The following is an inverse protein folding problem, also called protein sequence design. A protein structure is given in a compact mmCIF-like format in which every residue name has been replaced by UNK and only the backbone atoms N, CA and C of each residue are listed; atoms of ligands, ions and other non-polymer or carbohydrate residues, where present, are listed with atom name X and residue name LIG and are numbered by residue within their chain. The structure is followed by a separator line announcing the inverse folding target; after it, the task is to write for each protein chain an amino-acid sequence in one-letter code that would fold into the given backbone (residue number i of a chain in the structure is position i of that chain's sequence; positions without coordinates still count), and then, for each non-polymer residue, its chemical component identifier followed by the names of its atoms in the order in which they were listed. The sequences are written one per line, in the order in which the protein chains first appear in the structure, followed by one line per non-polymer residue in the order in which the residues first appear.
data_IF_784327516629
#
_entry.id   IF_784327516629
#
_cell.length_a   1.000
_cell.length_b   1.000
_cell.length_c   1.000
_cell.angle_alpha   90.00
_cell.angle_beta   90.00
_cell.angle_gamma   90.00
#
_symmetry.space_group_name_H-M   'P 1'
#
loop_
_entity.id
_entity.type
_entity.pdbx_description
1 polymer ?
#
# COMPACT_ATOMS: atom_id res chain seq x y z
N UNK A 1 -60.26 -19.87 31.97
CA UNK A 1 -59.11 -18.81 30.99
C UNK A 1 -58.14 -19.66 30.43
N UNK A 2 -57.82 -19.70 29.19
CA UNK A 2 -57.02 -20.62 28.62
C UNK A 2 -55.60 -18.91 28.64
N UNK A 3 -54.77 -19.38 29.17
CA UNK A 3 -53.31 -18.70 29.08
C UNK A 3 -52.98 -18.66 27.28
N UNK A 4 -52.73 -17.30 26.97
CA UNK A 4 -52.93 -16.85 25.22
C UNK A 4 -51.60 -17.54 24.74
N UNK A 5 -51.50 -18.40 23.68
CA UNK A 5 -50.34 -19.28 23.03
C UNK A 5 -49.36 -18.14 22.87
N UNK A 6 -47.82 -18.31 22.86
CA UNK A 6 -47.18 -17.59 22.08
C UNK A 6 -46.88 -17.30 21.10
N UNK A 7 -46.67 -16.73 20.04
CA UNK A 7 -46.71 -15.96 18.65
C UNK A 7 -46.35 -16.89 17.49
N UNK A 8 -45.30 -17.28 17.87
CA UNK A 8 -44.22 -18.36 17.42
C UNK A 8 -45.25 -20.04 17.35
N UNK A 9 -45.75 -20.55 17.93
CA UNK A 9 -46.57 -21.60 17.88
C UNK A 9 -47.81 -21.17 17.56
N UNK A 10 -48.29 -20.45 17.75
CA UNK A 10 -49.38 -19.90 16.42
C UNK A 10 -49.57 -20.28 15.20
N UNK A 11 -48.16 -19.59 14.72
CA UNK A 11 -47.82 -19.67 13.58
C UNK A 11 -47.57 -20.78 13.08
N UNK A 12 -46.85 -22.10 13.61
CA UNK A 12 -46.78 -23.32 13.70
C UNK A 12 -48.02 -24.30 13.11
N UNK A 13 -48.99 -23.80 14.34
CA UNK A 13 -50.46 -24.84 14.05
C UNK A 13 -50.78 -24.40 12.77
N UNK A 14 -51.06 -22.59 12.44
CA UNK A 14 -51.35 -22.46 11.56
C UNK A 14 -51.13 -23.01 10.48
N UNK A 15 -49.72 -23.01 10.29
CA UNK A 15 -48.77 -23.88 8.97
C UNK A 15 -49.34 -25.28 9.15
N UNK A 16 -49.33 -25.81 9.57
CA UNK A 16 -50.11 -27.39 9.70
C UNK A 16 -51.30 -27.84 9.27
N UNK A 17 -51.85 -26.33 9.97
CA UNK A 17 -53.47 -26.82 9.27
C UNK A 17 -53.71 -26.30 8.39
N UNK A 18 -52.62 -25.20 7.71
CA UNK A 18 -53.04 -24.68 6.14
C UNK A 18 -51.87 -26.01 5.62
N UNK A 19 -51.89 -27.14 5.78
CA UNK A 19 -50.63 -27.86 4.78
C UNK A 19 -51.79 -29.03 5.30
N UNK A 20 -52.51 -29.33 5.79
CA UNK A 20 -54.04 -30.39 5.77
C UNK A 20 -54.87 -30.50 4.91
N UNK A 21 -55.28 -28.71 4.40
CA UNK A 21 -55.98 -28.18 3.21
C UNK A 21 -55.47 -27.81 2.61
N UNK A 22 -55.53 -28.73 1.13
CA UNK A 22 -54.60 -28.96 -0.25
C UNK A 22 -55.05 -27.36 -1.22
N UNK A 23 -56.28 -27.19 -1.17
CA UNK A 23 -56.80 -25.69 -2.06
C UNK A 23 -56.39 -25.01 -1.52
N UNK A 24 -56.61 -25.01 0.01
CA UNK A 24 -56.02 -23.73 0.20
C UNK A 24 -54.23 -23.40 0.39
N UNK A 25 -53.53 -24.46 0.54
CA UNK A 25 -52.16 -24.47 0.47
C UNK A 25 -51.72 -23.83 -0.93
N UNK A 26 -52.83 -24.91 -2.33
CA UNK A 26 -51.86 -24.30 -3.04
C UNK A 26 -52.21 -22.75 -3.72
N UNK A 27 -53.73 -22.23 -3.45
CA UNK A 27 -53.96 -20.57 -3.31
C UNK A 27 -52.44 -19.77 -2.66
N UNK A 28 -52.20 -20.46 -1.21
CA UNK A 28 -51.17 -19.60 -0.50
C UNK A 28 -49.42 -19.91 -1.50
N UNK A 29 -49.55 -20.98 -2.11
CA UNK A 29 -48.60 -21.41 -2.36
C UNK A 29 -48.31 -20.41 -3.58
N UNK A 30 -48.97 -20.29 -4.96
CA UNK A 30 -49.75 -19.01 -5.81
C UNK A 30 -49.65 -17.87 -5.55
N UNK A 31 -49.97 -17.26 -4.22
CA UNK A 31 -50.01 -15.93 -3.99
C UNK A 31 -48.04 -15.57 -3.30
N UNK A 32 -47.49 -17.06 -2.80
CA UNK A 32 -45.56 -16.90 -2.82
C UNK A 32 -45.33 -16.64 -3.95
N UNK A 33 -45.36 -17.49 -4.90
CA UNK A 33 -44.89 -17.23 -6.10
C UNK A 33 -45.28 -16.22 -6.75
N UNK A 34 -45.83 -15.29 -6.65
CA UNK A 34 -46.42 -13.96 -6.93
C UNK A 34 -45.84 -12.71 -6.39
N UNK A 35 -45.68 -13.18 -5.06
CA UNK A 35 -44.81 -12.02 -4.73
C UNK A 35 -43.17 -12.21 -4.88
N UNK A 36 -42.81 -13.19 -4.66
CA UNK A 36 -41.45 -13.48 -5.30
C UNK A 36 -41.10 -12.99 -6.82
N UNK A 37 -41.69 -13.05 -7.65
CA UNK A 37 -41.85 -12.79 -9.12
C UNK A 37 -41.58 -11.19 -8.62
N UNK A 38 -42.68 -10.69 -8.14
CA UNK A 38 -42.99 -9.16 -7.66
C UNK A 38 -41.61 -8.22 -7.25
N UNK A 39 -40.86 -9.29 -6.48
CA UNK A 39 -39.54 -8.98 -5.70
C UNK A 39 -38.59 -8.78 -6.52
N UNK A 40 -38.66 -9.86 -7.34
CA UNK A 40 -37.42 -10.38 -8.50
C UNK A 40 -37.45 -8.94 -9.25
N UNK A 41 -38.47 -8.63 -9.73
CA UNK A 41 -38.63 -7.68 -10.86
C UNK A 41 -38.45 -6.27 -10.08
N UNK A 42 -38.76 -5.93 -9.10
CA UNK A 42 -38.46 -5.18 -8.00
C UNK A 42 -36.57 -4.98 -7.72
N UNK A 43 -36.14 -6.16 -7.99
CA UNK A 43 -34.82 -5.95 -7.98
C UNK A 43 -34.13 -5.98 -6.63
N UNK A 44 -35.20 -6.17 -5.60
CA UNK A 44 -35.04 -6.70 -3.63
C UNK A 44 -34.40 -7.71 -3.70
N UNK A 45 -34.25 -9.11 -4.76
CA UNK A 45 -34.13 -10.31 -4.93
C UNK A 45 -32.90 -10.08 -5.43
N UNK A 46 -31.34 -10.30 -5.62
CA UNK A 46 -30.40 -10.27 -6.77
C UNK A 46 -30.27 -11.52 -7.16
N UNK A 47 -30.28 -11.71 -8.29
CA UNK A 47 -29.67 -12.90 -8.62
C UNK A 47 -28.08 -12.98 -8.24
N UNK A 48 -27.32 -14.41 -8.35
CA UNK A 48 -25.66 -14.97 -7.94
C UNK A 48 -25.41 -13.84 -9.62
N UNK A 49 -26.12 -13.40 -10.54
CA UNK A 49 -25.43 -12.43 -11.94
C UNK A 49 -25.33 -11.29 -11.59
N UNK A 50 -26.20 -10.58 -10.90
CA UNK A 50 -26.13 -9.71 -10.18
C UNK A 50 -25.75 -8.78 -9.38
N UNK A 51 -24.73 -9.94 -8.14
CA UNK A 51 -24.11 -9.84 -6.96
C UNK A 51 -22.83 -9.52 -7.40
N UNK A 52 -22.55 -8.46 -6.34
CA UNK A 52 -20.88 -8.27 -6.43
C UNK A 52 -20.22 -9.60 -5.83
N UNK A 53 -18.78 -9.65 -6.45
CA UNK A 53 -17.83 -10.98 -5.52
C UNK A 53 -18.08 -10.96 -4.29
N UNK A 54 -18.22 -9.63 -3.28
CA UNK A 54 -17.91 -9.85 -1.76
C UNK A 54 -19.61 -9.82 -1.08
N UNK A 55 -20.29 -9.53 -1.65
CA UNK A 55 -21.68 -10.07 -2.05
C UNK A 55 -22.35 -11.69 -1.69
N UNK A 56 -21.55 -11.53 -2.97
CA UNK A 56 -21.44 -13.24 -3.63
C UNK A 56 -20.82 -14.34 -2.01
N UNK A 57 -19.82 -13.84 -1.93
CA UNK A 57 -18.88 -14.00 -1.03
C UNK A 57 -19.85 -14.31 0.54
N UNK A 58 -20.37 -13.17 1.09
CA UNK A 58 -20.86 -13.22 2.11
C UNK A 58 -22.15 -13.90 2.01
N UNK A 59 -22.80 -14.41 1.08
CA UNK A 59 -24.23 -14.81 1.30
C UNK A 59 -23.59 -16.73 1.08
N UNK A 60 -22.62 -16.81 0.11
CA UNK A 60 -21.98 -17.98 0.39
C UNK A 60 -21.57 -18.72 1.63
N UNK A 61 -20.65 -17.45 2.61
CA UNK A 61 -20.29 -17.89 3.81
C UNK A 61 -21.43 -18.18 4.82
N UNK A 62 -22.60 -17.20 4.78
CA UNK A 62 -23.98 -17.32 5.28
C UNK A 62 -24.73 -18.68 5.21
N UNK A 63 -24.74 -19.10 4.16
CA UNK A 63 -25.44 -20.21 3.58
C UNK A 63 -24.47 -21.50 4.04
N UNK A 64 -23.18 -21.79 4.04
CA UNK A 64 -22.39 -22.56 4.46
C UNK A 64 -22.70 -22.70 6.20
N UNK A 65 -22.59 -21.61 6.40
CA UNK A 65 -23.40 -21.84 8.34
C UNK A 65 -24.75 -22.48 8.60
N UNK A 66 -25.51 -21.91 8.10
CA UNK A 66 -26.79 -22.47 7.94
C UNK A 66 -26.70 -24.20 7.72
N UNK A 67 -26.14 -24.39 6.40
CA UNK A 67 -26.40 -25.70 6.09
C UNK A 67 -25.13 -26.51 7.03
N UNK A 68 -24.43 -26.18 7.48
CA UNK A 68 -23.71 -26.52 8.83
C UNK A 68 -24.38 -26.99 10.07
N UNK A 69 -25.34 -25.98 10.36
CA UNK A 69 -26.16 -25.98 12.03
C UNK A 69 -27.82 -27.19 10.94
N UNK A 70 -28.45 -26.67 10.40
CA UNK A 70 -28.72 -28.17 9.60
C UNK A 70 -28.31 -29.52 9.82
N UNK A 71 -27.07 -29.79 9.33
CA UNK A 71 -26.33 -30.85 9.43
C UNK A 71 -26.33 -31.36 10.84
N UNK A 72 -25.66 -30.90 11.37
CA UNK A 72 -25.50 -31.06 13.24
C UNK A 72 -26.89 -31.32 14.08
N UNK A 73 -27.89 -30.27 13.59
CA UNK A 73 -29.43 -30.63 13.88
C UNK A 73 -29.72 -31.74 13.82
N UNK A 74 -30.02 -32.26 12.13
CA UNK A 74 -30.41 -33.55 11.20
C UNK A 74 -29.75 -35.02 12.03
N UNK A 75 -28.16 -34.72 12.16
CA UNK A 75 -27.48 -35.56 12.95
C UNK A 75 -28.23 -36.31 14.23
N UNK A 76 -28.56 -34.51 15.09
CA UNK A 76 -29.28 -35.07 16.44
C UNK A 76 -30.46 -36.21 16.43
N UNK A 77 -31.22 -35.42 15.01
CA UNK A 77 -32.57 -36.13 15.21
C UNK A 77 -32.69 -37.51 15.10
N UNK A 78 -31.81 -37.58 13.44
CA UNK A 78 -31.61 -38.99 12.83
C UNK A 78 -30.88 -40.14 14.02
N UNK A 79 -29.86 -39.86 14.71
CA UNK A 79 -29.73 -40.63 16.08
C UNK A 79 -30.51 -40.80 16.91
N UNK A 80 -31.54 -40.46 17.25
CA UNK A 80 -32.70 -40.65 18.33
C UNK A 80 -33.91 -41.25 17.10
N UNK A 81 -33.84 -41.31 16.16
CA UNK A 81 -35.09 -42.44 15.42
C UNK A 81 -34.46 -43.15 14.31
N UNK A 82 -33.78 -44.15 15.15
CA UNK A 82 -33.66 -45.55 14.28
C UNK A 82 -35.03 -46.35 14.93
N UNK A 83 -35.96 -47.02 14.16
CA UNK A 83 -36.52 -48.13 14.29
C UNK A 83 -36.28 -49.69 14.37
N UNK A 84 -36.88 -50.14 15.37
CA UNK A 84 -36.25 -51.97 16.02
C UNK A 84 -36.43 -52.39 14.59
N UNK A 85 -35.28 -53.37 14.20
CA UNK A 85 -35.25 -53.84 13.08
C UNK A 85 -36.48 -54.91 13.37
N UNK A 86 -37.11 -54.80 12.13
CA UNK A 86 -37.95 -55.88 11.70
C UNK A 86 -37.83 -57.23 10.67
N UNK A 87 -38.05 -58.58 11.21
CA UNK A 87 -37.31 -59.78 10.29
C UNK A 87 -37.37 -59.70 8.71
N UNK A 88 -36.63 -60.07 8.55
CA UNK A 88 -36.49 -60.21 6.72
C UNK A 88 -37.52 -61.28 6.19
N UNK A 89 -37.98 -61.47 5.16
CA UNK A 89 -38.46 -62.15 4.69
C UNK A 89 -37.86 -62.13 3.02
N UNK A 90 -37.46 -63.12 2.26
CA UNK A 90 -36.99 -63.97 1.47
C UNK A 90 -36.67 -62.82 -0.24
N UNK A 91 -35.57 -63.26 -0.77
CA UNK A 91 -35.53 -63.14 -1.92
C UNK A 91 -35.12 -64.18 -2.63
N UNK A 92 -35.72 -65.01 -3.47
CA UNK A 92 -35.37 -65.97 -4.63
C UNK A 92 -35.64 -65.87 -5.72
N UNK A 93 -34.75 -64.79 -6.79
CA UNK A 93 -34.52 -64.63 -7.86
C UNK A 93 -32.96 -64.51 -8.29
N UNK A 94 -32.65 -65.26 -8.93
CA UNK A 94 -31.23 -65.61 -9.58
C UNK A 94 -29.94 -65.28 -9.30
N UNK A 95 -28.73 -65.79 -9.12
CA UNK A 95 -27.82 -66.05 -8.73
C UNK A 95 -26.71 -64.71 -9.95
N UNK A 96 -27.69 -65.43 -11.20
CA UNK A 96 -26.63 -64.89 -12.45
C UNK A 96 -26.47 -63.68 -12.61
N UNK A 97 -27.96 -63.17 -11.98
CA UNK A 97 -28.15 -61.06 -12.08
C UNK A 97 -27.41 -60.72 -10.91
N UNK A 98 -27.50 -60.82 -9.68
CA UNK A 98 -26.58 -60.91 -8.55
C UNK A 98 -24.93 -60.79 -9.22
N UNK A 99 -24.36 -61.56 -9.84
CA UNK A 99 -23.24 -61.60 -10.34
C UNK A 99 -22.83 -61.01 -11.25
N UNK A 100 -23.63 -60.74 -12.30
CA UNK A 100 -23.65 -59.48 -13.16
C UNK A 100 -23.28 -57.92 -12.54
N UNK A 101 -24.49 -57.74 -11.57
CA UNK A 101 -24.82 -56.94 -10.73
C UNK A 101 -23.00 -56.52 -9.87
N UNK A 102 -22.73 -58.08 -9.01
CA UNK A 102 -21.62 -56.98 -8.77
C UNK A 102 -20.40 -57.13 -9.17
N UNK A 103 -20.13 -57.93 -10.52
CA UNK A 103 -19.13 -57.36 -11.42
C UNK A 103 -18.84 -56.06 -11.63
N UNK A 104 -20.38 -55.49 -12.49
CA UNK A 104 -20.59 -54.19 -12.74
C UNK A 104 -20.22 -53.39 -11.57
N UNK A 105 -20.75 -53.27 -10.30
CA UNK A 105 -20.33 -52.32 -9.09
C UNK A 105 -18.68 -52.81 -8.84
N UNK A 106 -17.76 -53.73 -9.05
CA UNK A 106 -16.71 -53.14 -8.89
C UNK A 106 -16.17 -52.37 -9.88
N UNK A 107 -16.56 -52.66 -11.23
CA UNK A 107 -16.30 -51.82 -12.23
C UNK A 107 -16.42 -50.60 -12.23
N UNK A 108 -17.36 -50.22 -11.67
CA UNK A 108 -17.89 -48.68 -11.60
C UNK A 108 -16.82 -48.05 -10.30
N UNK A 109 -16.73 -49.20 -9.06
CA UNK A 109 -16.23 -48.66 -7.86
C UNK A 109 -14.63 -48.18 -8.77
N UNK A 110 -13.93 -49.14 -9.45
CA UNK A 110 -12.60 -49.47 -10.20
C UNK A 110 -12.40 -48.25 -10.99
N UNK A 111 -13.52 -47.71 -11.90
CA UNK A 111 -13.53 -46.41 -12.63
C UNK A 111 -13.68 -45.10 -11.91
N UNK A 112 -14.45 -45.32 -10.91
CA UNK A 112 -14.70 -44.04 -9.88
C UNK A 112 -13.41 -43.44 -8.80
N UNK A 113 -12.46 -44.37 -8.76
CA UNK A 113 -11.25 -44.82 -8.10
C UNK A 113 -10.67 -43.93 -8.81
N UNK A 114 -9.72 -44.29 -10.49
CA UNK A 114 -9.49 -43.64 -11.48
C UNK A 114 -9.74 -42.74 -11.14
N UNK A 115 -10.88 -42.01 -11.49
CA UNK A 115 -10.80 -40.72 -12.00
C UNK A 115 -10.95 -39.32 -10.59
N UNK A 116 -11.06 -39.99 -9.87
CA UNK A 116 -10.52 -39.33 -7.88
C UNK A 116 -9.40 -39.54 -7.80
N UNK A 117 -8.48 -40.30 -8.51
CA UNK A 117 -6.65 -40.30 -8.79
C UNK A 117 -6.31 -39.16 -9.60
N UNK A 118 -6.93 -38.94 -11.12
CA UNK A 118 -6.56 -38.21 -11.53
C UNK A 118 -6.85 -36.83 -11.15
N UNK A 119 -7.95 -36.59 -10.85
CA UNK A 119 -8.34 -35.54 -10.52
C UNK A 119 -7.44 -34.51 -9.23
N UNK A 120 -6.98 -35.92 -8.17
CA UNK A 120 -6.11 -35.61 -7.30
C UNK A 120 -4.96 -35.06 -8.03
N UNK A 121 -4.42 -36.05 -8.58
CA UNK A 121 -3.21 -35.78 -9.84
C UNK A 121 -2.58 -34.72 -10.69
N UNK A 122 -4.00 -34.18 -10.98
CA UNK A 122 -4.28 -32.95 -11.39
C UNK A 122 -4.45 -31.53 -10.34
N UNK A 123 -5.03 -31.73 -9.77
CA UNK A 123 -5.06 -30.90 -8.50
C UNK A 123 -3.65 -30.42 -7.68
N UNK A 124 -2.85 -31.65 -7.60
CA UNK A 124 -1.37 -31.98 -7.14
C UNK A 124 -0.71 -30.96 -8.20
N UNK A 125 -0.21 -31.03 -9.04
CA UNK A 125 -0.07 -30.66 -9.80
C UNK A 125 0.55 -29.40 -10.55
N UNK A 126 -1.54 -28.68 -10.46
CA UNK A 126 -1.77 -27.33 -10.52
C UNK A 126 -0.84 -26.54 -9.02
N UNK A 127 -1.17 -27.74 -8.16
CA UNK A 127 -0.77 -26.98 -6.59
C UNK A 127 0.58 -26.75 -7.23
N UNK A 128 1.74 -27.35 -7.60
CA UNK A 128 3.24 -27.92 -7.66
C UNK A 128 3.34 -26.83 -8.97
N UNK A 129 2.66 -26.84 -9.52
CA UNK A 129 3.54 -25.35 -10.65
C UNK A 129 2.57 -24.49 -10.50
N UNK A 130 1.98 -24.17 -8.86
CA UNK A 130 1.37 -22.54 -8.43
C UNK A 130 3.30 -22.35 -7.55
N UNK A 131 3.36 -23.51 -6.95
CA UNK A 131 4.05 -23.13 -5.99
C UNK A 131 6.12 -22.81 -6.51
N UNK A 132 6.18 -23.48 -7.83
CA UNK A 132 7.08 -23.30 -9.05
C UNK A 132 6.96 -21.64 -9.25
N UNK A 133 5.91 -21.38 -9.37
CA UNK A 133 5.81 -19.84 -10.32
C UNK A 133 5.78 -19.09 -9.04
N UNK A 134 6.24 -19.64 -7.84
CA UNK A 134 5.82 -18.63 -6.34
C UNK A 134 7.53 -18.53 -6.17
N UNK A 135 7.93 -19.65 -6.26
CA UNK A 135 9.51 -19.63 -6.05
C UNK A 135 10.56 -19.13 -6.90
N UNK A 136 10.22 -19.15 -8.29
CA UNK A 136 10.69 -18.80 -9.24
C UNK A 136 10.81 -17.33 -9.04
N UNK A 137 9.49 -16.83 -8.93
CA UNK A 137 9.44 -15.57 -8.53
C UNK A 137 10.06 -14.81 -7.44
N UNK A 138 10.35 -15.55 -6.17
CA UNK A 138 10.64 -15.21 -5.28
C UNK A 138 12.40 -15.09 -5.66
N UNK A 139 12.78 -15.99 -6.10
CA UNK A 139 14.56 -16.33 -6.46
C UNK A 139 14.77 -14.88 -7.61
N UNK A 140 13.96 -14.96 -8.13
CA UNK A 140 14.36 -13.64 -9.33
C UNK A 140 14.09 -12.08 -8.63
N UNK A 141 13.30 -11.99 -7.39
CA UNK A 141 13.75 -10.83 -6.67
C UNK A 141 14.38 -10.92 -5.59
N UNK A 142 15.24 -12.14 -4.97
CA UNK A 142 15.95 -12.45 -4.52
C UNK A 142 18.00 -12.15 -4.89
N UNK A 143 17.66 -12.68 -6.16
CA UNK A 143 18.99 -12.11 -7.55
C UNK A 143 19.02 -10.95 -7.61
N UNK A 144 17.49 -10.49 -7.58
CA UNK A 144 17.49 -8.37 -8.51
C UNK A 144 17.91 -7.74 -7.05
N UNK A 145 17.59 -8.45 -6.26
CA UNK A 145 18.74 -7.48 -4.63
C UNK A 145 20.36 -7.47 -4.20
N UNK A 146 20.63 -8.93 -5.16
CA UNK A 146 21.99 -9.49 -5.05
C UNK A 146 23.06 -8.90 -5.80
N UNK A 147 21.84 -8.89 -7.40
CA UNK A 147 22.69 -8.90 -9.06
C UNK A 147 22.63 -7.04 -9.03
N UNK A 148 22.26 -6.48 -8.71
CA UNK A 148 21.94 -4.74 -8.52
C UNK A 148 21.57 -4.05 -7.21
N UNK A 149 23.00 -2.92 -7.27
CA UNK A 149 22.95 -2.23 -6.35
C UNK A 149 21.35 -1.12 -6.35
N UNK A 150 20.52 -2.07 -6.46
CA UNK A 150 19.04 -1.23 -6.22
C UNK A 150 19.22 -0.47 -5.66
N UNK A 151 18.88 0.64 -5.86
CA UNK A 151 18.71 2.03 -4.67
C UNK A 151 17.71 1.72 -4.06
N UNK A 152 17.99 1.56 -2.96
CA UNK A 152 16.85 1.18 -1.61
C UNK A 152 15.59 1.96 -1.55
N UNK A 153 14.54 1.39 -1.78
CA UNK A 153 13.71 1.95 -1.97
C UNK A 153 12.87 2.82 -0.53
N UNK A 154 12.14 3.73 -0.51
CA UNK A 154 12.09 4.79 0.59
C UNK A 154 11.62 3.52 1.84
N UNK A 155 11.03 2.87 2.10
CA UNK A 155 10.87 1.78 3.02
C UNK A 155 11.55 1.42 3.69
N UNK A 156 12.87 0.64 2.32
CA UNK A 156 14.06 0.25 3.14
C UNK A 156 14.97 1.00 3.20
N UNK A 157 14.99 2.20 3.22
CA UNK A 157 16.34 3.29 3.60
C UNK A 157 15.34 3.70 4.95
N UNK A 158 13.69 3.77 5.48
CA UNK A 158 14.03 4.26 6.34
C UNK A 158 14.10 3.01 7.75
N UNK A 159 14.08 1.73 7.18
CA UNK A 159 13.89 0.52 8.07
C UNK A 159 14.99 0.34 8.51
N UNK A 160 16.65 0.66 7.60
CA UNK A 160 17.75 0.51 7.43
C UNK A 160 18.27 1.49 8.69
N UNK A 161 18.22 3.09 8.71
CA UNK A 161 18.33 3.86 9.74
C UNK A 161 17.69 3.71 10.63
N UNK A 162 16.34 3.22 11.13
CA UNK A 162 15.91 2.40 12.16
C UNK A 162 15.80 1.46 12.68
N UNK A 163 17.01 0.51 12.28
CA UNK A 163 17.58 -0.86 12.58
C UNK A 163 18.06 -0.90 13.69
N UNK A 164 17.19 -1.86 14.75
CA UNK A 164 17.35 -1.66 16.19
C UNK A 164 16.76 -0.54 17.36
N UNK A 165 16.23 -0.38 16.68
CA UNK A 165 14.88 1.08 17.22
C UNK A 165 13.63 0.55 16.94
N UNK A 166 12.97 0.73 18.30
CA UNK A 166 11.68 0.82 18.08
C UNK A 166 10.70 2.77 17.91
N UNK A 167 10.65 3.03 17.14
CA UNK A 167 9.31 3.82 16.87
C UNK A 167 7.92 3.69 16.63
N UNK A 168 7.16 5.19 16.88
CA UNK A 168 6.29 5.61 16.63
C UNK A 168 5.79 4.81 15.10
N UNK A 169 4.82 4.65 15.13
CA UNK A 169 4.37 4.96 13.44
C UNK A 169 4.12 6.18 12.53
N UNK A 170 3.81 6.97 13.39
CA UNK A 170 4.28 8.36 12.76
C UNK A 170 5.22 9.15 12.11
N UNK A 171 6.37 8.57 13.50
CA UNK A 171 7.91 8.77 12.82
C UNK A 171 8.56 7.59 11.29
N UNK A 172 7.90 6.80 11.41
CA UNK A 172 7.82 5.79 10.46
C UNK A 172 7.56 6.55 9.01
N UNK A 173 6.76 7.28 9.42
CA UNK A 173 5.76 7.67 8.29
C UNK A 173 6.13 9.03 7.69
N UNK A 174 6.70 9.94 8.52
CA UNK A 174 7.49 11.47 7.82
C UNK A 174 9.21 10.88 7.55
N UNK A 175 9.42 10.08 7.79
CA UNK A 175 10.91 9.38 7.33
C UNK A 175 10.27 8.71 6.13
N UNK A 176 9.69 7.76 5.72
CA UNK A 176 9.30 7.55 4.25
C UNK A 176 8.64 8.84 3.26
N UNK A 177 7.73 9.72 3.48
CA UNK A 177 7.53 10.91 2.78
C UNK A 177 8.63 11.68 2.97
N UNK A 178 9.65 11.74 3.73
CA UNK A 178 10.92 12.69 3.31
C UNK A 178 12.10 11.99 2.30
N UNK A 179 11.88 10.18 2.31
CA UNK A 179 12.68 9.95 1.46
C UNK A 179 12.29 9.76 0.04
N UNK A 180 11.02 9.84 -0.31
CA UNK A 180 10.16 10.33 -1.23
C UNK A 180 10.28 11.32 -1.65
N UNK A 181 9.99 12.27 -0.93
CA UNK A 181 10.01 13.54 -1.49
C UNK A 181 11.56 13.95 -1.67
N UNK A 182 12.42 13.50 -0.70
CA UNK A 182 13.93 13.66 -1.62
C UNK A 182 14.23 12.99 -2.92
N UNK A 183 13.51 11.92 -3.14
CA UNK A 183 14.02 11.12 -4.60
C UNK A 183 13.38 12.16 -5.66
N UNK A 184 12.26 12.55 -5.64
CA UNK A 184 11.74 13.25 -6.35
C UNK A 184 12.09 14.77 -6.71
N UNK A 185 12.67 15.15 -5.66
CA UNK A 185 13.81 16.70 -5.87
C UNK A 185 14.49 16.18 -6.53
N UNK A 186 15.39 15.23 -5.97
CA UNK A 186 16.60 14.65 -6.77
C UNK A 186 16.29 14.51 -8.00
N UNK A 187 14.96 13.99 -8.52
CA UNK A 187 15.13 13.82 -10.35
C UNK A 187 14.32 14.80 -10.90
N UNK A 188 14.10 15.59 -10.32
CA UNK A 188 13.38 17.29 -10.70
C UNK A 188 14.95 18.42 -10.75
N UNK A 189 15.63 18.47 -9.92
CA UNK A 189 17.24 19.19 -10.20
C UNK A 189 18.00 18.45 -11.06
N UNK A 190 17.95 17.37 -11.27
CA UNK A 190 18.46 16.34 -12.41
C UNK A 190 18.49 16.75 -13.63
N UNK A 191 16.96 17.04 -13.81
CA UNK A 191 16.41 16.70 -15.45
C UNK A 191 16.59 18.94 -15.39
N UNK A 192 15.75 19.36 -14.82
CA UNK A 192 15.07 20.76 -14.88
C UNK A 192 16.29 22.14 -14.72
N UNK A 193 17.38 21.42 -14.07
CA UNK A 193 18.60 22.32 -13.16
C UNK A 193 17.58 23.70 -12.44
N UNK A 194 16.37 23.00 -11.73
CA UNK A 194 15.03 24.00 -11.62
C UNK A 194 15.91 24.78 -10.63
N UNK A 195 15.52 26.64 -11.12
CA UNK A 195 15.66 27.13 -9.86
C UNK A 195 14.95 27.21 -8.89
N UNK A 196 13.90 27.02 -8.83
CA UNK A 196 12.52 26.95 -7.77
C UNK A 196 12.79 26.27 -6.61
N UNK A 197 13.42 24.60 -6.92
CA UNK A 197 13.28 23.90 -5.84
C UNK A 197 15.00 23.90 -5.25
N UNK A 198 15.78 25.22 -6.02
CA UNK A 198 17.42 25.53 -5.23
C UNK A 198 16.62 26.78 -4.35
N UNK A 199 15.87 27.75 -4.59
CA UNK A 199 15.23 28.72 -3.50
C UNK A 199 14.42 28.06 -2.43
N UNK A 200 13.79 27.02 -2.44
CA UNK A 200 12.90 26.10 -1.07
C UNK A 200 13.84 26.05 -0.76
N UNK A 201 15.04 24.97 -1.12
CA UNK A 201 16.05 23.81 -0.21
C UNK A 201 17.18 24.67 0.30
N UNK A 202 16.99 26.50 -0.28
CA UNK A 202 18.59 26.94 0.23
C UNK A 202 17.43 28.82 0.64
N UNK A 203 16.75 28.26 1.93
CA UNK A 203 16.13 29.54 2.50
C UNK A 203 16.54 29.60 3.62
N UNK A 204 16.26 30.88 3.89
CA UNK A 204 16.77 30.95 5.82
C UNK A 204 16.49 30.29 6.78
N UNK A 205 15.52 29.59 6.72
CA UNK A 205 15.11 28.19 7.52
C UNK A 205 16.07 27.16 7.83
N UNK A 206 16.51 26.68 6.68
CA UNK A 206 17.26 26.05 6.69
C UNK A 206 18.60 26.07 6.97
N UNK A 207 19.08 27.50 6.67
CA UNK A 207 20.23 27.71 7.42
C UNK A 207 20.11 28.31 8.66
N UNK A 208 19.12 28.26 9.34
CA UNK A 208 19.08 28.31 10.97
C UNK A 208 19.07 27.04 11.64
N UNK A 209 18.42 25.81 10.99
CA UNK A 209 18.70 24.81 11.30
C UNK A 209 19.86 24.23 11.16
N UNK A 210 20.94 24.49 10.53
CA UNK A 210 22.10 24.13 10.06
C UNK A 210 21.81 22.97 9.05
N UNK A 211 20.98 23.09 8.12
CA UNK A 211 20.84 21.76 7.42
C UNK A 211 21.37 21.81 6.10
N UNK A 212 21.98 23.21 5.65
CA UNK A 212 22.93 23.56 4.38
C UNK A 212 23.59 22.28 4.12
N UNK A 213 24.14 21.71 5.01
CA UNK A 213 25.38 20.40 5.13
C UNK A 213 23.99 19.60 4.16
N UNK A 214 23.49 18.86 4.92
CA UNK A 214 22.55 17.81 4.72
C UNK A 214 22.08 18.41 3.27
N UNK A 215 21.75 19.25 3.05
CA UNK A 215 21.53 19.25 1.68
C UNK A 215 21.94 19.19 0.83
N UNK A 216 23.67 20.03 0.81
CA UNK A 216 24.42 20.00 0.02
C UNK A 216 24.72 18.26 -0.35
N UNK A 217 25.22 17.70 0.62
CA UNK A 217 24.92 15.82 0.81
C UNK A 217 24.02 15.26 -0.33
N UNK A 218 22.81 15.68 0.25
CA UNK A 218 21.67 15.20 -0.84
C UNK A 218 21.42 15.42 -1.75
N UNK A 219 21.53 16.79 -2.47
CA UNK A 219 21.19 17.30 -3.69
C UNK A 219 22.37 17.74 -4.56
N UNK A 220 23.57 17.79 -3.38
CA UNK A 220 24.79 18.47 -4.47
C UNK A 220 24.79 19.84 -4.63
N UNK A 221 23.69 20.59 -4.05
CA UNK A 221 23.78 21.95 -4.10
C UNK A 221 24.19 22.81 -2.86
N UNK A 222 25.32 23.50 -3.79
CA UNK A 222 25.97 24.86 -2.98
C UNK A 222 25.32 26.31 -2.36
N UNK A 223 25.49 26.68 -1.53
CA UNK A 223 24.98 28.47 -1.48
C UNK A 223 25.41 29.26 -2.17
N UNK A 224 25.17 29.84 -2.82
CA UNK A 224 25.66 30.61 -3.46
C UNK A 224 26.81 31.88 -2.65
N UNK A 225 27.56 32.83 -2.80
CA UNK A 225 28.57 33.30 -2.04
C UNK A 225 27.26 34.79 -2.22
N UNK A 226 26.74 35.44 -1.57
CA UNK A 226 25.94 36.49 -1.95
C UNK A 226 26.71 37.49 -2.07
N UNK A 227 26.34 38.04 -3.72
CA UNK A 227 27.14 38.96 -4.41
C UNK A 227 27.44 40.32 -3.52
N UNK A 228 27.02 40.69 -2.36
CA UNK A 228 27.58 41.45 -1.41
C UNK A 228 29.32 41.39 -1.10
N UNK A 229 29.66 40.10 -0.61
CA UNK A 229 31.19 39.78 -0.41
C UNK A 229 31.85 39.90 -1.70
N UNK A 230 31.43 39.40 -2.99
CA UNK A 230 32.36 40.04 -4.20
C UNK A 230 32.38 41.16 -4.76
N UNK A 231 31.25 41.90 -4.41
CA UNK A 231 31.54 43.70 -4.49
C UNK A 231 32.03 44.29 -3.71
N UNK A 232 32.39 43.96 -2.30
CA UNK A 232 32.97 44.62 -1.42
C UNK A 232 34.16 44.04 -1.42
N UNK A 233 34.76 42.75 -1.90
CA UNK A 233 36.52 42.62 -2.37
C UNK A 233 36.81 43.26 -3.23
N UNK A 234 36.40 43.41 -4.27
CA UNK A 234 36.25 44.16 -5.82
C UNK A 234 36.37 45.68 -5.75
N UNK A 235 35.69 45.82 -4.42
CA UNK A 235 36.07 47.83 -4.03
C UNK A 235 37.12 47.78 -2.76
N UNK A 236 37.38 47.05 -2.55
CA UNK A 236 38.74 46.94 -1.40
C UNK A 236 39.75 46.51 -2.53
N UNK A 237 39.97 45.79 -3.68
CA UNK A 237 40.69 46.29 -4.08
C UNK A 237 40.97 47.53 -5.53
N UNK A 238 39.89 47.78 -5.50
CA UNK A 238 40.21 48.83 -6.23
C UNK A 238 40.80 50.28 -5.73
N UNK A 239 40.00 49.93 -3.98
CA UNK A 239 40.58 50.94 -3.32
C UNK A 239 42.17 51.09 -3.01
N UNK A 240 42.45 49.86 -3.04
CA UNK A 240 43.93 49.78 -2.64
C UNK A 240 45.05 49.74 -3.86
N UNK A 241 44.59 49.41 -5.15
CA UNK A 241 44.95 49.95 -6.19
C UNK A 241 44.89 51.86 -6.50
N UNK A 242 44.07 52.22 -6.11
CA UNK A 242 43.85 53.93 -6.18
C UNK A 242 44.96 54.14 -4.85
N UNK A 243 44.80 53.98 -3.99
CA UNK A 243 46.05 53.92 -3.07
C UNK A 243 47.00 53.73 -2.79
N UNK A 244 47.54 52.84 -3.97
CA UNK A 244 48.71 52.06 -4.18
C UNK A 244 49.65 52.87 -5.10
N UNK A 245 48.37 53.51 -6.29
CA UNK A 245 48.89 54.38 -7.13
C UNK A 245 49.49 55.76 -7.02
N UNK A 246 48.42 56.70 -5.75
CA UNK A 246 48.88 57.66 -5.17
C UNK A 246 49.73 57.55 -4.14
N UNK A 247 50.11 56.95 -3.72
CA UNK A 247 51.31 57.02 -2.82
C UNK A 247 52.44 56.53 -3.69
N UNK A 248 52.55 56.21 -4.86
CA UNK A 248 53.80 55.91 -5.81
C UNK A 248 53.78 57.89 -5.92
N UNK A 249 55.83 57.68 -5.82
CA UNK A 249 56.48 59.48 -5.95
C UNK A 249 56.20 60.04 -7.51
N UNK A 250 55.99 58.95 -8.42
CA UNK A 250 55.90 59.39 -9.86
C UNK A 250 54.20 60.39 -10.21
N UNK A 251 52.99 59.61 -9.29
CA UNK A 251 52.18 60.65 -9.90
C UNK A 251 51.83 61.75 -8.08
N UNK A 252 52.94 61.15 -7.04
CA UNK A 252 52.30 62.46 -5.98
C UNK A 252 53.70 62.84 -5.44
N UNK A 253 53.98 63.90 -4.45
CA UNK A 253 54.88 64.11 -3.95
C UNK A 253 55.27 64.40 -2.38
N UNK A 254 55.82 64.01 -1.78
CA UNK A 254 55.49 64.16 0.03
C UNK A 254 55.64 65.54 0.14
N UNK A 255 54.79 66.34 0.98
CA UNK A 255 55.09 67.26 1.30
C UNK A 255 56.35 67.40 2.82
N UNK A 256 57.46 68.59 2.63
CA UNK A 256 58.75 68.66 3.66
C UNK A 256 58.12 69.45 5.03
N UNK A 257 56.89 69.66 5.33
CA UNK A 257 56.84 70.09 6.66
C UNK A 257 56.64 69.32 7.59
N UNK A 258 57.08 69.92 8.74
CA UNK A 258 56.71 69.20 10.28
C UNK A 258 55.18 68.93 10.78
N UNK A 259 54.36 69.73 9.95
CA UNK A 259 53.19 70.51 10.61
C UNK A 259 51.67 69.51 9.70
N UNK A 260 52.84 69.33 7.89
CA UNK A 260 51.97 68.48 7.07
C UNK A 260 51.84 67.09 7.33
N UNK A 261 51.18 66.52 7.90
CA UNK A 261 50.97 65.30 8.83
C UNK A 261 49.29 64.95 8.55
N UNK A 262 48.47 63.79 8.32
CA UNK A 262 47.37 63.55 8.69
C UNK A 262 47.37 62.23 9.17
N UNK A 263 46.77 62.08 10.61
CA UNK A 263 46.30 60.93 11.19
C UNK A 263 45.23 60.62 11.13
N UNK A 264 44.98 59.33 10.75
CA UNK A 264 43.28 58.77 10.95
C UNK A 264 43.21 57.25 11.19
N UNK A 265 42.70 56.59 11.85
CA UNK A 265 42.91 55.18 12.44
C UNK A 265 44.22 54.79 13.32
N UNK A 266 44.85 55.62 13.96
CA UNK A 266 46.13 55.98 15.06
C UNK A 266 47.39 55.42 13.96
N UNK A 267 47.34 56.36 12.34
CA UNK A 267 48.35 55.76 11.82
C UNK A 267 48.80 57.55 10.71
N UNK A 268 49.64 57.86 11.30
CA UNK A 268 50.11 59.42 10.68
C UNK A 268 51.02 58.99 9.75
N UNK A 269 50.49 59.57 8.84
CA UNK A 269 50.98 60.04 7.49
C UNK A 269 51.17 61.19 7.07
N UNK A 270 52.59 61.80 6.03
CA UNK A 270 52.85 62.96 5.86
C UNK A 270 51.82 63.25 4.43
N UNK A 271 51.29 64.71 4.20
CA UNK A 271 50.31 64.97 3.26
C UNK A 271 51.70 64.94 1.75
N UNK A 272 50.38 64.24 0.84
CA UNK A 272 51.22 64.14 -0.78
C UNK A 272 50.39 64.76 -1.15
N UNK A 273 51.34 65.78 -2.69
CA UNK A 273 50.02 66.52 -3.64
C UNK A 273 50.26 65.96 -4.89
N UNK A 274 49.56 65.66 -6.00
CA UNK A 274 49.56 65.18 -6.98
C UNK A 274 50.69 65.91 -8.13
N UNK A 275 51.40 65.21 -8.57
CA UNK A 275 52.25 66.17 -9.86
C UNK A 275 51.47 66.36 -10.70
N UNK A 276 50.44 65.95 -11.09
CA UNK A 276 50.00 66.61 -12.35
C UNK A 276 48.16 66.74 -12.43
N UNK A 277 47.32 67.57 -13.15
CA UNK A 277 46.51 68.19 -12.79
C UNK A 277 45.66 67.13 -13.76
N UNK A 278 44.64 66.29 -13.08
CA UNK A 278 43.48 65.27 -13.75
C UNK A 278 42.96 65.95 -14.79
N UNK A 279 43.50 66.02 -16.17
CA UNK A 279 42.86 66.80 -17.33
C UNK A 279 41.18 66.17 -16.98
N UNK A 280 40.29 66.95 -17.40
CA UNK A 280 38.79 66.88 -17.15
C UNK A 280 38.76 66.40 -19.17
#
# INVERSE_FOLDING_TARGET
MGKPKLVSVKDRDYRLKLKEDPVRYAAYLQKARARYHKRKEKKEIKLVADMTEREHRKKKQYWRATQRQYRQNKKQIDGFITPPMSPDSEPAQSAETERKRRGRKKVKRDRSAVYRRLERVETELQNKTRLLNMYKKRLERANKRTKEEAPDTPRTKTAKLLAGRSVSRNVKKTLIFHHCLTAEIRKKLRKNKDKSCRRILMNKMMDKYKMVRRIKQQFGIRKRNDKKTFRKSCMEAVAQNVKEFLERDDSSRVAAGKKMTITRNKIKKQKRFLTDTLST
#
